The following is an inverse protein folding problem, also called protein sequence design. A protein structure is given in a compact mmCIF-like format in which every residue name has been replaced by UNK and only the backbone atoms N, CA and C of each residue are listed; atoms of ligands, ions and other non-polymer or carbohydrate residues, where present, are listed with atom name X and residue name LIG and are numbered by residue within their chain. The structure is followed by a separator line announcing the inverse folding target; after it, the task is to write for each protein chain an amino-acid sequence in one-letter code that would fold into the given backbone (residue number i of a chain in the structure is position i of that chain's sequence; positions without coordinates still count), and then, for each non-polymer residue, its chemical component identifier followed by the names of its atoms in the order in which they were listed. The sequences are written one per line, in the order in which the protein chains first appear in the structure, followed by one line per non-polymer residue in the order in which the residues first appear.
data_IF_266017837782
#
_entry.id   IF_266017837782
#
_cell.length_a   1.000
_cell.length_b   1.000
_cell.length_c   1.000
_cell.angle_alpha   90.00
_cell.angle_beta   90.00
_cell.angle_gamma   90.00
#
_symmetry.space_group_name_H-M   'P 1'
#
loop_
_entity.id
_entity.type
_entity.pdbx_description
1 polymer ?
#
# COMPACT_ATOMS: atom_id res chain seq x y z
N UNK A 1 15.19 -3.27 22.05
CA UNK A 1 16.11 -3.12 21.26
C UNK A 1 15.84 -2.28 20.00
N UNK A 2 16.95 -1.57 19.32
CA UNK A 2 16.34 -0.52 18.17
C UNK A 2 16.21 -1.21 17.17
N UNK A 3 14.95 -1.09 16.64
CA UNK A 3 14.42 -1.90 15.19
C UNK A 3 14.65 -0.65 13.99
N UNK A 4 15.34 -1.52 12.90
CA UNK A 4 16.02 -0.86 11.88
C UNK A 4 15.08 -0.95 10.61
N UNK A 5 14.80 0.59 10.49
CA UNK A 5 13.94 0.76 9.04
C UNK A 5 14.68 0.93 8.05
N UNK A 6 14.66 0.49 6.64
CA UNK A 6 15.63 0.96 5.43
C UNK A 6 14.30 2.06 4.44
N UNK A 7 14.94 2.98 4.10
CA UNK A 7 14.07 4.02 3.62
C UNK A 7 14.95 4.38 2.04
N UNK A 8 14.33 4.33 1.10
CA UNK A 8 15.33 5.01 -0.36
C UNK A 8 14.96 6.39 0.00
N UNK A 9 16.21 6.91 -0.02
CA UNK A 9 16.81 8.47 0.15
C UNK A 9 17.23 8.76 -1.53
N UNK A 10 17.12 10.03 -2.19
CA UNK A 10 17.37 10.25 -3.28
C UNK A 10 18.66 11.12 -3.05
N UNK A 11 20.18 11.16 -3.78
CA UNK A 11 21.34 12.36 -3.26
C UNK A 11 21.29 12.65 -5.13
N UNK A 12 20.96 13.77 -5.63
CA UNK A 12 21.93 14.16 -7.00
C UNK A 12 23.12 14.98 -6.52
N UNK A 13 23.72 14.66 -7.71
CA UNK A 13 25.43 15.13 -7.84
C UNK A 13 25.54 15.52 -9.41
N UNK A 14 26.21 16.56 -9.10
CA UNK A 14 26.47 17.28 -10.94
C UNK A 14 28.48 16.68 -10.57
N UNK A 15 28.87 16.72 -12.10
CA UNK A 15 29.93 16.75 -12.23
C UNK A 15 30.80 17.69 -11.81
N UNK A 16 30.96 18.79 -10.85
CA UNK A 16 31.22 19.65 -10.23
C UNK A 16 31.32 18.95 -8.86
N UNK A 17 30.90 17.85 -8.50
CA UNK A 17 30.73 17.16 -6.98
C UNK A 17 29.98 18.01 -6.41
N UNK A 18 28.72 19.06 -6.45
CA UNK A 18 28.21 19.24 -5.66
C UNK A 18 27.17 18.44 -5.34
N UNK A 19 26.22 18.37 -4.37
CA UNK A 19 25.62 17.58 -3.51
C UNK A 19 23.89 17.98 -3.34
N UNK A 20 22.94 17.51 -4.06
CA UNK A 20 21.66 17.79 -3.18
C UNK A 20 21.10 16.59 -1.78
N UNK A 21 20.73 16.84 -1.03
CA UNK A 21 20.87 15.90 0.43
C UNK A 21 18.91 15.74 0.42
N UNK A 22 18.87 14.38 0.59
CA UNK A 22 17.31 13.85 0.58
C UNK A 22 16.31 15.35 1.58
N UNK A 23 16.62 16.53 2.81
CA UNK A 23 15.87 17.05 2.92
C UNK A 23 15.18 18.33 1.69
N UNK A 24 15.50 17.98 0.75
CA UNK A 24 14.95 18.38 -0.40
C UNK A 24 13.52 18.10 -0.41
N UNK A 25 13.55 16.86 -0.35
CA UNK A 25 12.01 16.22 -0.71
C UNK A 25 10.96 16.43 0.34
N UNK A 26 11.46 16.67 1.86
CA UNK A 26 10.78 16.55 3.18
C UNK A 26 10.04 18.07 2.86
N UNK A 27 11.05 19.25 2.48
CA UNK A 27 10.97 20.57 2.36
C UNK A 27 9.67 20.81 0.90
N UNK A 28 9.59 20.08 -0.16
CA UNK A 28 8.70 20.33 -1.15
C UNK A 28 7.77 19.53 -0.65
N UNK A 29 7.64 18.05 0.05
CA UNK A 29 6.27 18.01 0.40
C UNK A 29 5.58 18.77 0.71
N UNK A 30 6.21 19.26 2.37
CA UNK A 30 5.73 20.39 3.38
C UNK A 30 5.30 21.78 2.88
N UNK A 31 5.85 22.18 1.98
CA UNK A 31 5.60 23.31 0.67
C UNK A 31 4.12 22.80 -0.05
N UNK A 32 4.28 21.52 -0.34
CA UNK A 32 3.45 21.18 -0.94
C UNK A 32 1.52 21.11 -0.28
N UNK A 33 2.10 20.47 0.77
CA UNK A 33 0.74 20.41 1.51
C UNK A 33 0.52 22.17 2.74
N UNK A 34 1.15 22.82 2.76
CA UNK A 34 0.91 23.69 3.36
C UNK A 34 0.88 25.06 2.82
N UNK A 35 1.46 25.48 1.90
CA UNK A 35 2.13 26.72 1.00
C UNK A 35 2.99 27.29 1.69
N UNK A 36 3.10 27.24 2.88
CA UNK A 36 3.60 28.36 3.98
C UNK A 36 5.34 27.27 3.98
N UNK A 37 6.71 28.49 3.96
CA UNK A 37 7.92 27.67 4.13
C UNK A 37 8.43 27.78 5.52
N UNK A 38 7.24 28.47 5.99
CA UNK A 38 7.75 28.59 7.40
C UNK A 38 7.14 27.16 8.36
N UNK A 39 6.37 26.99 8.11
CA UNK A 39 5.43 25.14 8.55
C UNK A 39 6.15 24.10 7.74
N UNK A 40 6.99 24.22 6.71
CA UNK A 40 7.42 23.46 5.66
C UNK A 40 9.25 23.09 6.67
N UNK A 41 9.21 24.32 7.33
CA UNK A 41 10.90 24.33 7.88
C UNK A 41 10.71 23.46 9.09
N UNK A 42 9.45 23.83 9.88
CA UNK A 42 9.27 22.73 11.17
C UNK A 42 8.84 21.58 10.78
N UNK A 43 8.02 20.96 9.48
CA UNK A 43 8.12 19.86 9.64
C UNK A 43 9.16 19.37 9.23
N UNK A 44 10.23 19.57 8.17
CA UNK A 44 11.34 18.98 8.13
C UNK A 44 12.41 19.54 8.90
N UNK A 45 12.07 20.06 10.14
CA UNK A 45 13.21 19.72 11.32
C UNK A 45 14.23 20.33 10.98
N UNK A 46 14.22 21.78 10.30
CA UNK A 46 15.25 22.90 9.87
C UNK A 46 14.82 24.16 10.15
N UNK A 47 15.79 25.11 10.59
CA UNK A 47 15.70 26.53 10.77
C UNK A 47 14.98 27.00 9.19
N UNK A 48 13.75 28.09 9.29
CA UNK A 48 13.43 28.96 8.28
C UNK A 48 14.78 29.55 7.25
N UNK A 49 15.99 29.98 8.17
CA UNK A 49 17.05 30.15 7.50
C UNK A 49 17.50 29.35 6.74
N UNK A 50 17.81 28.08 7.40
CA UNK A 50 18.13 26.57 6.80
C UNK A 50 17.65 26.57 5.32
N UNK A 51 16.08 26.18 5.81
CA UNK A 51 15.45 26.03 4.42
C UNK A 51 15.52 27.21 3.22
N UNK A 52 15.90 28.18 3.66
CA UNK A 52 15.54 29.39 2.54
C UNK A 52 16.87 29.29 1.78
N UNK A 53 18.13 28.99 2.52
CA UNK A 53 19.64 28.67 1.63
C UNK A 53 19.75 27.14 0.74
N UNK A 54 18.52 26.03 1.79
CA UNK A 54 18.71 25.32 0.51
C UNK A 54 17.66 25.28 -0.62
N UNK A 55 16.87 26.10 -0.48
CA UNK A 55 16.10 26.55 -1.91
C UNK A 55 16.75 27.49 -2.49
N UNK A 56 17.58 28.47 -2.42
CA UNK A 56 18.73 28.87 -3.10
C UNK A 56 19.83 27.88 -3.29
N UNK A 57 20.02 27.17 -2.90
CA UNK A 57 21.12 25.95 -3.06
C UNK A 57 20.62 25.68 -4.44
N UNK A 58 19.53 24.77 -4.15
CA UNK A 58 18.66 24.39 -5.05
C UNK A 58 18.65 24.32 -6.67
N UNK A 59 18.03 25.74 -6.60
CA UNK A 59 17.61 26.79 -7.82
C UNK A 59 19.48 26.78 -8.26
N UNK A 60 20.41 27.02 -7.79
CA UNK A 60 21.84 27.45 -7.97
C UNK A 60 21.67 25.48 -8.97
N UNK A 61 21.60 24.68 -8.22
CA UNK A 61 21.68 23.48 -8.98
C UNK A 61 21.24 23.12 -10.00
N UNK A 62 19.96 23.18 -10.33
CA UNK A 62 18.86 22.68 -11.15
C UNK A 62 18.68 23.64 -12.47
N UNK A 63 19.48 24.93 -12.21
CA UNK A 63 19.41 26.88 -13.21
C UNK A 63 18.28 26.97 -12.93
N UNK A 64 17.04 26.79 -12.35
CA UNK A 64 15.50 26.78 -12.20
C UNK A 64 15.13 27.16 -10.79
N UNK A 65 14.34 27.88 -10.42
CA UNK A 65 13.77 27.56 -8.52
C UNK A 65 12.96 26.88 -8.75
N UNK A 66 12.73 25.79 -8.09
CA UNK A 66 11.98 24.41 -7.43
C UNK A 66 10.54 24.66 -6.78
N UNK A 67 10.54 26.36 -6.36
CA UNK A 67 9.63 26.83 -5.16
C UNK A 67 9.10 28.38 -5.65
N UNK A 68 8.22 28.80 -5.85
CA UNK A 68 8.14 29.96 -6.32
C UNK A 68 7.77 30.58 -4.99
N UNK A 69 8.03 31.66 -4.28
CA UNK A 69 7.41 32.58 -3.24
C UNK A 69 6.71 34.10 -3.67
N UNK A 70 5.55 34.11 -3.39
CA UNK A 70 4.87 35.23 -3.87
C UNK A 70 4.32 35.72 -2.59
N UNK A 71 5.21 37.47 -2.64
CA UNK A 71 4.33 38.35 -1.17
C UNK A 71 3.04 37.80 -0.99
N UNK A 72 2.57 37.66 0.17
CA UNK A 72 0.98 37.90 0.68
C UNK A 72 0.06 36.04 -0.07
N UNK A 73 1.04 35.59 -0.97
CA UNK A 73 0.65 34.23 -1.37
C UNK A 73 0.97 33.04 -1.48
N UNK A 74 2.40 33.33 -0.35
CA UNK A 74 2.78 31.71 0.38
C UNK A 74 3.93 31.35 -0.58
N UNK A 75 4.34 30.17 -0.59
CA UNK A 75 5.28 29.33 -1.29
C UNK A 75 4.13 28.44 -2.04
N UNK A 76 4.40 28.23 -3.34
CA UNK A 76 4.44 27.39 -4.18
C UNK A 76 5.26 26.65 -5.20
N UNK A 77 4.94 24.59 -5.21
CA UNK A 77 6.03 24.50 -5.58
C UNK A 77 5.43 24.66 -7.27
N UNK A 78 7.23 24.98 -8.00
CA UNK A 78 7.07 25.31 -9.71
C UNK A 78 6.91 23.78 -10.72
N UNK A 79 6.95 23.86 -11.90
CA UNK A 79 6.51 22.92 -11.98
C UNK A 79 7.35 21.86 -12.13
N UNK A 80 9.08 21.94 -12.25
CA UNK A 80 9.85 21.37 -11.95
C UNK A 80 10.10 20.91 -10.36
N UNK A 81 9.68 21.62 -9.64
CA UNK A 81 9.13 21.08 -8.13
C UNK A 81 8.45 20.53 -7.50
N UNK A 82 7.02 20.11 -8.52
CA UNK A 82 5.98 19.41 -8.41
C UNK A 82 6.42 18.24 -9.38
N UNK A 83 7.60 18.12 -10.80
CA UNK A 83 7.40 17.07 -11.01
C UNK A 83 8.89 15.66 -10.20
N UNK A 84 9.59 17.00 -9.21
CA UNK A 84 10.52 16.18 -8.64
C UNK A 84 9.87 15.58 -7.60
N UNK A 85 8.93 15.95 -6.55
CA UNK A 85 8.48 15.93 -5.68
C UNK A 85 7.36 14.24 -5.99
N UNK A 86 7.24 14.18 -7.42
CA UNK A 86 5.94 13.08 -7.58
C UNK A 86 6.96 12.15 -8.54
N UNK A 87 7.98 12.42 -8.82
CA UNK A 87 8.79 11.49 -9.24
C UNK A 87 9.50 10.56 -7.97
N UNK A 88 9.81 11.16 -6.57
CA UNK A 88 10.50 10.86 -5.66
C UNK A 88 9.35 10.42 -4.74
N UNK A 89 8.19 10.66 -4.58
CA UNK A 89 7.08 9.80 -3.97
C UNK A 89 6.61 8.68 -4.37
N UNK A 90 6.69 8.31 -6.00
CA UNK A 90 6.32 7.30 -7.12
C UNK A 90 7.16 6.22 -6.46
N UNK A 91 8.81 6.32 -6.14
CA UNK A 91 9.64 5.61 -6.05
C UNK A 91 9.92 5.11 -5.02
N UNK A 92 9.55 5.94 -3.95
CA UNK A 92 8.82 5.02 -2.34
C UNK A 92 7.44 4.82 -2.36
N UNK A 93 6.54 4.90 -3.20
CA UNK A 93 5.79 4.43 -3.15
C UNK A 93 5.64 2.39 -3.85
N UNK A 94 6.65 2.44 -4.89
CA UNK A 94 7.18 1.10 -5.17
C UNK A 94 8.35 0.50 -4.58
N UNK A 95 9.32 1.21 -4.10
CA UNK A 95 10.13 0.07 -3.19
C UNK A 95 9.90 0.06 -1.93
N UNK A 96 9.24 1.02 -1.36
CA UNK A 96 8.94 0.82 0.17
C UNK A 96 8.80 -0.37 0.98
N UNK A 97 7.65 -1.00 0.18
CA UNK A 97 7.25 -2.16 0.36
C UNK A 97 8.59 -3.92 0.38
N UNK A 98 9.43 -3.28 -0.56
CA UNK A 98 10.08 -4.31 -0.96
C UNK A 98 11.72 -4.06 0.41
N UNK A 99 11.93 -3.17 0.56
CA UNK A 99 12.76 -2.31 1.56
C UNK A 99 11.83 -2.89 3.23
N UNK A 100 10.72 -2.28 2.78
CA UNK A 100 10.54 -2.71 4.35
C UNK A 100 10.66 -4.59 4.80
N UNK A 101 10.19 -5.30 3.13
CA UNK A 101 10.57 -6.68 3.73
C UNK A 101 12.11 -7.17 4.03
N UNK A 102 12.95 -6.18 3.35
CA UNK A 102 14.42 -6.26 3.40
C UNK A 102 15.09 -6.01 4.44
N UNK A 103 14.44 -4.71 5.48
CA UNK A 103 14.14 -4.16 6.39
C UNK A 103 13.99 -5.52 7.56
N UNK A 104 12.85 -6.13 7.50
CA UNK A 104 12.59 -7.03 8.19
C UNK A 104 13.54 -8.36 8.54
N UNK A 105 13.94 -9.06 7.53
CA UNK A 105 15.11 -9.96 6.88
C UNK A 105 16.37 -9.49 7.47
N UNK A 106 16.86 -8.20 7.45
CA UNK A 106 17.67 -7.92 8.52
C UNK A 106 17.71 -7.90 9.76
N UNK A 107 16.43 -7.36 10.30
CA UNK A 107 16.33 -7.22 11.74
C UNK A 107 15.81 -8.44 12.38
N UNK A 108 15.85 -9.93 11.93
CA UNK A 108 15.50 -11.06 12.34
C UNK A 108 17.01 -11.64 12.37
N UNK A 109 18.03 -11.31 10.99
CA UNK A 109 19.43 -11.45 11.19
C UNK A 109 20.30 -11.16 12.42
N UNK A 110 20.32 -9.68 12.72
CA UNK A 110 20.28 -9.15 13.80
C UNK A 110 20.31 -9.72 15.26
N UNK A 111 18.45 -10.14 15.27
CA UNK A 111 17.70 -10.62 16.15
C UNK A 111 18.69 -11.49 17.00
N UNK A 112 18.87 -12.68 16.14
CA UNK A 112 19.40 -13.89 16.26
C UNK A 112 20.58 -13.82 16.79
N UNK A 113 21.35 -13.22 16.41
CA UNK A 113 23.16 -13.13 16.42
C UNK A 113 23.23 -12.46 18.38
N UNK A 114 22.06 -10.98 18.50
CA UNK A 114 21.93 -10.28 19.89
C UNK A 114 21.36 -10.97 20.75
N UNK A 115 20.45 -11.46 20.60
CA UNK A 115 19.67 -11.88 21.52
C UNK A 115 19.07 -12.80 22.06
N UNK A 116 19.87 -14.41 21.36
CA UNK A 116 19.09 -15.39 21.44
C UNK A 116 17.61 -15.35 20.44
N UNK A 117 17.25 -16.81 20.08
CA UNK A 117 15.63 -17.47 19.49
C UNK A 117 14.73 -16.42 20.35
N UNK A 118 14.27 -15.80 19.75
CA UNK A 118 12.74 -15.51 19.83
C UNK A 118 11.86 -15.77 19.36
N UNK A 119 10.53 -15.98 19.56
CA UNK A 119 9.38 -16.73 19.18
C UNK A 119 9.02 -15.82 17.64
N UNK A 120 9.51 -16.40 16.49
CA UNK A 120 9.25 -15.25 15.74
C UNK A 120 8.31 -15.95 14.95
N UNK A 121 6.84 -14.91 14.57
CA UNK A 121 5.87 -15.06 13.68
C UNK A 121 5.90 -15.18 12.07
N UNK A 122 6.19 -15.78 11.15
CA UNK A 122 6.26 -15.64 9.83
C UNK A 122 5.15 -15.11 8.58
N UNK A 123 4.84 -14.48 8.59
CA UNK A 123 3.34 -13.51 7.90
C UNK A 123 3.64 -12.74 6.21
N UNK A 124 3.06 -13.56 5.22
CA UNK A 124 3.71 -13.75 4.01
C UNK A 124 2.06 -13.36 3.60
N UNK A 125 1.95 -12.07 3.17
CA UNK A 125 0.94 -11.00 2.32
C UNK A 125 0.90 -10.24 1.54
N UNK A 126 0.28 -9.55 1.09
CA UNK A 126 0.09 -8.46 0.30
C UNK A 126 0.41 -7.12 0.64
N UNK A 127 1.19 -6.66 0.26
CA UNK A 127 0.79 -5.18 0.46
C UNK A 127 -0.10 -4.40 0.79
N UNK A 128 -0.67 -3.90 1.98
CA UNK A 128 -1.81 -2.75 2.20
C UNK A 128 -1.75 -2.52 4.29
N UNK A 129 -2.52 -1.00 3.94
CA UNK A 129 -2.33 -0.28 4.90
C UNK A 129 -2.78 -0.81 6.44
N UNK A 130 -3.81 -1.41 6.56
CA UNK A 130 -4.05 -2.67 7.64
C UNK A 130 -2.56 -3.57 8.13
N UNK A 131 -1.97 -4.13 7.17
CA UNK A 131 -0.95 -5.24 7.42
C UNK A 131 0.53 -4.46 8.12
N UNK A 132 0.85 -3.26 7.02
CA UNK A 132 1.53 -2.00 7.82
C UNK A 132 1.56 -1.68 8.90
N UNK A 133 0.32 -1.59 9.62
CA UNK A 133 0.16 -1.68 11.21
C UNK A 133 0.39 -2.56 11.83
N UNK A 134 0.43 -3.78 11.67
CA UNK A 134 0.73 -5.42 12.32
C UNK A 134 2.52 -5.00 13.15
N UNK A 135 3.26 -4.49 12.37
CA UNK A 135 4.35 -4.71 13.14
C UNK A 135 4.92 -3.43 14.41
N UNK A 136 3.82 -2.76 14.18
CA UNK A 136 3.69 -1.53 15.20
C UNK A 136 3.19 -2.64 16.83
N UNK A 137 2.02 -3.17 16.50
CA UNK A 137 1.03 -3.63 17.83
C UNK A 137 1.62 -5.20 17.93
N UNK A 138 2.38 -6.17 16.69
CA UNK A 138 3.06 -6.99 17.38
C UNK A 138 4.75 -6.79 17.54
N UNK A 139 5.13 -6.07 18.24
CA UNK A 139 6.51 -5.47 18.87
C UNK A 139 6.95 -6.72 20.04
N UNK A 140 5.49 -7.38 20.71
CA UNK A 140 6.07 -8.14 21.82
C UNK A 140 6.29 -9.68 21.05
N UNK A 141 5.88 -10.21 19.86
CA UNK A 141 5.80 -10.89 18.93
C UNK A 141 6.87 -10.62 17.85
N UNK A 142 7.98 -10.77 17.81
CA UNK A 142 8.73 -10.36 16.24
C UNK A 142 8.56 -11.00 14.85
N UNK A 143 8.09 -10.20 14.25
CA UNK A 143 7.13 -10.16 13.25
C UNK A 143 7.69 -10.72 12.27
N UNK A 144 8.14 -11.59 11.61
CA UNK A 144 9.17 -11.19 9.81
C UNK A 144 7.81 -11.64 8.57
N UNK A 145 7.71 -9.93 8.14
CA UNK A 145 6.61 -9.89 7.07
C UNK A 145 7.14 -9.64 5.67
N UNK A 146 6.79 -10.61 5.32
CA UNK A 146 7.14 -10.35 3.89
C UNK A 146 6.15 -10.22 2.63
N UNK A 147 6.13 -9.40 1.66
CA UNK A 147 5.50 -9.22 0.87
C UNK A 147 5.30 -9.43 -0.21
N UNK A 148 4.59 -10.35 -0.71
CA UNK A 148 3.99 -11.48 -2.44
C UNK A 148 2.26 -11.32 -2.49
N UNK A 149 2.52 -12.12 -3.56
CA UNK A 149 0.96 -12.03 -3.90
C UNK A 149 0.22 -12.94 -3.29
N UNK A 150 -0.93 -13.13 -3.11
CA UNK A 150 -2.04 -13.98 -2.05
C UNK A 150 -1.78 -15.10 -2.96
N UNK A 151 -1.50 -15.69 -4.51
CA UNK A 151 -1.63 -17.12 -4.38
C UNK A 151 0.57 -17.85 -4.07
N UNK A 152 1.20 -17.02 -3.94
CA UNK A 152 2.26 -17.08 -3.45
C UNK A 152 2.62 -17.26 -1.43
N UNK A 153 1.79 -16.77 -0.84
CA UNK A 153 1.56 -16.14 0.08
C UNK A 153 1.28 -17.94 0.72
N UNK A 154 -0.11 -18.62 -0.13
CA UNK A 154 -0.91 -19.68 0.10
C UNK A 154 -0.33 -20.68 -0.23
N UNK A 155 0.98 -20.66 -1.30
CA UNK A 155 1.91 -21.80 -1.68
C UNK A 155 3.02 -21.83 -0.59
N UNK A 156 3.52 -20.87 -0.04
CA UNK A 156 4.38 -20.91 0.74
C UNK A 156 4.18 -20.96 2.35
N UNK A 157 2.61 -20.80 2.57
CA UNK A 157 2.24 -21.55 3.67
C UNK A 157 1.81 -23.10 3.54
N UNK A 158 1.84 -23.43 2.39
CA UNK A 158 1.82 -25.16 1.93
C UNK A 158 2.77 -25.85 1.79
N UNK A 159 4.25 -25.26 1.90
CA UNK A 159 5.40 -25.26 2.05
C UNK A 159 6.11 -25.59 3.86
N UNK A 160 5.54 -24.91 4.41
CA UNK A 160 5.65 -24.78 5.73
C UNK A 160 6.81 -23.59 5.75
N UNK A 161 6.98 -22.88 4.83
CA UNK A 161 8.10 -21.33 5.08
C UNK A 161 7.49 -20.51 5.68
N UNK A 162 5.93 -20.59 5.60
CA UNK A 162 5.47 -19.43 6.88
C UNK A 162 4.62 -19.87 7.74
N UNK A 163 4.00 -18.96 8.99
CA UNK A 163 3.28 -18.92 9.56
C UNK A 163 1.79 -19.20 9.39
N UNK A 164 1.89 -18.13 9.03
CA UNK A 164 0.31 -16.87 8.12
C UNK A 164 0.85 -16.80 6.50
N UNK A 165 -0.28 -16.70 6.03
CA UNK A 165 -0.42 -16.33 4.84
C UNK A 165 -1.94 -15.41 4.38
N UNK A 166 -1.35 -13.86 3.96
CA UNK A 166 -2.82 -13.38 3.38
C UNK A 166 -3.29 -13.67 2.36
N UNK A 167 -4.70 -12.99 1.69
CA UNK A 167 -5.27 -13.16 0.97
C UNK A 167 -6.63 -12.71 1.38
N UNK A 168 -7.05 -11.79 -0.16
CA UNK A 168 -8.32 -11.61 -0.17
C UNK A 168 -9.83 -12.02 -0.68
N UNK A 169 -10.93 -11.67 -0.11
CA UNK A 169 -11.76 -12.39 -0.61
C UNK A 169 -13.34 -10.79 -0.98
N UNK A 170 -13.43 -11.08 -2.57
CA UNK A 170 -14.14 -10.16 -2.86
C UNK A 170 -15.29 -10.43 -2.14
N UNK A 171 -16.63 -9.28 -1.89
CA UNK A 171 -17.29 -9.60 -1.25
C UNK A 171 -18.42 -9.74 -2.97
N UNK A 172 -19.72 -10.09 -2.88
CA UNK A 172 -20.45 -10.44 -4.03
C UNK A 172 -20.11 -11.46 -4.66
N UNK A 173 -20.32 -11.89 -6.09
CA UNK A 173 -20.39 -12.84 -7.20
C UNK A 173 -18.66 -12.91 -7.70
N UNK A 174 -17.93 -11.83 -7.92
CA UNK A 174 -16.86 -11.71 -8.12
C UNK A 174 -15.74 -12.77 -7.15
N UNK A 175 -16.32 -12.48 -5.69
CA UNK A 175 -15.62 -13.18 -4.99
C UNK A 175 -15.91 -14.86 -5.23
N UNK A 176 -16.83 -15.42 -5.42
CA UNK A 176 -17.08 -16.82 -5.63
C UNK A 176 -16.59 -17.42 -6.70
N UNK A 177 -15.80 -16.61 -7.88
CA UNK A 177 -15.10 -16.94 -8.59
C UNK A 177 -13.55 -16.63 -8.72
N UNK A 178 -13.00 -15.42 -7.25
CA UNK A 178 -12.04 -15.36 -7.12
C UNK A 178 -11.56 -16.43 -5.59
N UNK A 179 -12.50 -17.20 -5.15
CA UNK A 179 -12.24 -17.99 -4.27
C UNK A 179 -11.93 -19.52 -4.89
N UNK A 180 -12.48 -20.13 -6.14
CA UNK A 180 -12.33 -21.22 -7.05
C UNK A 180 -10.76 -21.37 -7.19
N UNK A 181 -10.04 -19.96 -7.66
CA UNK A 181 -8.56 -19.69 -7.98
C UNK A 181 -7.75 -19.96 -6.76
N UNK A 182 -8.39 -20.08 -5.25
CA UNK A 182 -7.37 -20.36 -4.08
C UNK A 182 -7.60 -21.96 -3.61
N UNK A 183 -8.83 -22.49 -4.33
CA UNK A 183 -9.27 -24.09 -3.92
C UNK A 183 -8.38 -25.11 -3.93
N UNK A 184 -7.69 -24.93 -4.77
CA UNK A 184 -6.01 -26.03 -4.59
C UNK A 184 -5.46 -25.31 -3.77
N UNK A 185 -5.35 -24.15 -3.21
CA UNK A 185 -4.01 -24.15 -1.96
C UNK A 185 -4.72 -24.08 -0.54
N UNK A 186 -5.70 -23.91 -0.78
CA UNK A 186 -6.56 -23.67 0.91
C UNK A 186 -7.11 -25.04 0.96
N UNK A 187 -6.57 -25.91 2.46
CA UNK A 187 -6.50 -27.04 2.37
C UNK A 187 -7.69 -27.23 3.58
N UNK A 188 -9.06 -27.31 3.54
CA UNK A 188 -9.97 -26.80 4.77
C UNK A 188 -9.83 -28.02 6.13
N UNK A 189 -9.71 -29.45 5.84
CA UNK A 189 -8.75 -30.01 6.52
C UNK A 189 -7.74 -30.04 8.00
N UNK A 190 -6.90 -28.96 7.43
CA UNK A 190 -5.53 -28.54 7.96
C UNK A 190 -5.36 -27.45 7.75
N UNK A 191 -5.88 -26.76 7.15
CA UNK A 191 -5.98 -24.83 7.49
C UNK A 191 -7.20 -23.94 7.93
N UNK A 192 -6.80 -22.65 9.00
CA UNK A 192 -7.90 -22.06 9.59
C UNK A 192 -7.79 -20.65 8.75
N UNK A 193 -9.18 -20.30 8.75
CA UNK A 193 -9.01 -18.62 8.19
C UNK A 193 -9.15 -18.23 9.47
N UNK A 194 -8.53 -16.48 9.26
CA UNK A 194 -8.75 -15.71 10.43
C UNK A 194 -8.81 -14.72 9.46
N UNK A 195 -10.15 -13.97 10.82
CA UNK A 195 -10.62 -12.48 9.88
C UNK A 195 -9.72 -11.54 10.28
N UNK A 196 -9.78 -11.13 9.83
CA UNK A 196 -8.80 -9.22 9.32
C UNK A 196 -9.39 -8.14 9.28
N UNK A 197 -9.64 -7.60 8.10
CA UNK A 197 -10.18 -6.29 7.62
C UNK A 197 -11.42 -6.67 6.48
N UNK A 198 -12.18 -5.53 6.37
CA UNK A 198 -12.59 -5.18 5.20
C UNK A 198 -12.28 -3.69 4.57
N UNK A 199 -12.36 -3.96 3.31
CA UNK A 199 -11.62 -2.42 2.55
C UNK A 199 -12.57 -2.14 1.66
N UNK A 200 -12.92 -1.01 0.99
CA UNK A 200 -13.28 -0.23 -0.14
C UNK A 200 -12.45 -0.41 -1.20
N UNK A 201 -12.66 -1.20 -2.28
CA UNK A 201 -11.89 -0.88 -3.73
C UNK A 201 -12.64 -0.47 -4.83
N UNK A 202 -11.81 0.30 -5.63
CA UNK A 202 -12.86 1.74 -6.60
C UNK A 202 -11.68 2.28 -7.35
N UNK A 203 -11.87 3.09 -8.19
CA UNK A 203 -11.39 4.18 -9.42
C UNK A 203 -10.45 5.29 -8.07
N UNK A 204 -9.51 5.44 -8.93
CA UNK A 204 -8.75 6.11 -8.20
C UNK A 204 -8.90 7.73 -9.42
N UNK A 205 -9.02 8.73 -8.89
CA UNK A 205 -9.14 9.64 -10.40
C UNK A 205 -8.50 11.34 -9.54
N UNK A 206 -7.89 11.80 -11.20
CA UNK A 206 -7.83 13.53 -10.39
C UNK A 206 -8.61 13.96 -9.60
N UNK A 207 -8.47 14.88 -8.88
CA UNK A 207 -9.03 16.13 -8.12
C UNK A 207 -10.28 16.56 -8.95
N UNK A 208 -11.43 16.33 -8.58
CA UNK A 208 -12.28 17.40 -9.34
C UNK A 208 -12.99 16.40 -10.12
N UNK A 209 -12.63 15.16 -10.44
CA UNK A 209 -12.95 14.22 -11.45
C UNK A 209 -13.28 14.42 -12.70
N UNK A 210 -12.39 15.55 -13.37
CA UNK A 210 -12.18 16.05 -15.15
C UNK A 210 -12.82 15.79 -15.63
N UNK A 211 -12.96 14.08 -15.95
CA UNK A 211 -13.41 13.40 -16.89
C UNK A 211 -14.30 12.80 -16.54
N UNK A 212 -15.12 13.02 -15.37
CA UNK A 212 -16.62 12.41 -15.44
C UNK A 212 -16.30 11.09 -15.05
N UNK A 213 -15.32 10.09 -14.52
CA UNK A 213 -15.34 8.74 -14.97
C UNK A 213 -15.97 8.58 -13.18
N UNK A 214 -17.19 7.69 -13.43
CA UNK A 214 -17.82 7.52 -12.62
C UNK A 214 -18.72 5.66 -12.13
N UNK A 215 -17.52 5.44 -13.02
CA UNK A 215 -17.51 3.86 -13.19
C UNK A 215 -16.69 3.34 -14.01
N UNK A 216 -16.93 1.40 -14.08
CA UNK A 216 -16.25 0.70 -15.13
C UNK A 216 -16.53 1.39 -16.31
N UNK A 217 -17.85 1.58 -17.04
CA UNK A 217 -18.22 1.90 -18.04
C UNK A 217 -17.37 3.01 -19.35
N UNK A 218 -16.97 3.70 -17.82
CA UNK A 218 -16.47 5.59 -18.02
C UNK A 218 -14.94 5.04 -18.36
N UNK A 219 -14.36 3.89 -18.30
CA UNK A 219 -12.80 3.33 -18.49
C UNK A 219 -12.41 2.63 -19.89
N UNK A 220 -13.92 2.44 -20.53
CA UNK A 220 -13.80 1.64 -21.67
C UNK A 220 -14.20 3.22 -22.90
N UNK A 221 -12.95 3.45 -23.38
CA UNK A 221 -12.75 3.95 -24.49
C UNK A 221 -11.49 5.00 -24.54
N UNK A 222 -11.16 5.91 -25.81
CA UNK A 222 -9.51 5.94 -25.66
C UNK A 222 -9.54 7.98 -24.83
N UNK A 223 -10.20 8.24 -24.72
CA UNK A 223 -10.50 9.34 -23.70
C UNK A 223 -9.68 9.26 -22.25
N UNK A 224 -9.29 8.16 -21.38
CA UNK A 224 -8.99 7.52 -20.29
C UNK A 224 -7.83 6.89 -20.31
N UNK A 225 -6.73 7.33 -19.87
CA UNK A 225 -5.47 6.52 -19.50
C UNK A 225 -5.39 5.61 -18.22
N UNK A 226 -5.50 4.50 -18.37
CA UNK A 226 -5.94 3.60 -17.45
C UNK A 226 -4.23 3.24 -16.62
N UNK A 227 -3.65 3.05 -15.41
CA UNK A 227 -2.69 1.79 -14.77
C UNK A 227 -3.42 1.06 -13.40
N UNK A 228 -2.82 -0.18 -13.79
CA UNK A 228 -3.44 -1.05 -13.08
C UNK A 228 -2.43 -1.50 -11.78
N UNK A 229 -3.16 -2.35 -11.03
CA UNK A 229 -1.86 -3.12 -10.44
C UNK A 229 -1.71 -4.90 -11.35
N UNK A 230 -0.23 -4.79 -10.59
CA UNK A 230 0.60 -5.79 -11.55
C UNK A 230 -0.75 -7.27 -11.52
N UNK A 231 -0.60 -7.80 -12.62
CA UNK A 231 -1.64 -9.04 -12.86
C UNK A 231 -1.90 -10.21 -11.99
N UNK A 232 -0.57 -10.05 -11.28
CA UNK A 232 -1.20 -11.69 -9.85
C UNK A 232 -1.45 -10.81 -8.25
N UNK A 233 -1.74 -9.79 -8.44
CA UNK A 233 -2.87 -9.28 -7.49
C UNK A 233 -4.22 -9.75 -7.17
N UNK A 234 -4.42 -9.42 -5.92
CA UNK A 234 -6.30 -9.97 -6.04
C UNK A 234 -6.52 -8.56 -6.05
N UNK A 235 -6.13 -7.76 -6.20
CA UNK A 235 -7.11 -6.39 -6.51
C UNK A 235 -6.89 -6.55 -8.32
N UNK A 236 -5.96 -7.00 -9.10
CA UNK A 236 -6.52 -7.07 -10.54
C UNK A 236 -7.44 -8.61 -10.50
N UNK A 237 -7.42 -9.30 -9.81
CA UNK A 237 -8.42 -10.38 -9.98
C UNK A 237 -10.57 -9.78 -9.11
N UNK A 238 -9.98 -9.08 -8.57
CA UNK A 238 -11.37 -8.41 -8.36
C UNK A 238 -11.70 -7.52 -9.36
N UNK A 239 -10.91 -6.70 -10.50
CA UNK A 239 -10.90 -5.94 -10.87
C UNK A 239 -11.64 -6.51 -12.12
N UNK A 240 -10.76 -7.69 -12.95
CA UNK A 240 -10.74 -8.32 -13.89
C UNK A 240 -12.52 -9.19 -13.56
N UNK A 241 -12.84 -9.66 -12.89
CA UNK A 241 -14.02 -10.24 -12.13
C UNK A 241 -15.47 -9.22 -11.90
N UNK A 242 -15.17 -7.61 -12.15
CA UNK A 242 -15.97 -6.61 -12.53
C UNK A 242 -16.20 -6.17 -13.56
N UNK A 243 -15.10 -6.16 -14.45
CA UNK A 243 -15.16 -5.62 -15.72
C UNK A 243 -15.83 -6.92 -16.99
N UNK A 244 -15.84 -8.44 -16.66
CA UNK A 244 -16.30 -9.53 -16.80
C UNK A 244 -17.79 -9.35 -16.43
N UNK A 245 -18.52 -8.80 -15.13
CA UNK A 245 -19.64 -8.96 -15.09
C UNK A 245 -20.30 -8.02 -15.71
N UNK A 246 -19.30 -6.58 -16.12
CA UNK A 246 -20.18 -5.25 -16.75
C UNK A 246 -19.98 -5.51 -18.20
N UNK A 247 -19.42 -6.79 -18.82
CA UNK A 247 -19.23 -7.08 -19.99
C UNK A 247 -17.85 -6.45 -21.16
N UNK A 248 -16.84 -5.42 -19.83
CA UNK A 248 -15.99 -4.93 -20.62
C UNK A 248 -14.92 -5.46 -20.38
N UNK A 249 -14.94 -5.58 -21.83
CA UNK A 249 -12.97 -6.32 -22.39
C UNK A 249 -12.12 -5.54 -21.91
N UNK A 250 -10.72 -6.12 -21.57
CA UNK A 250 -9.83 -5.76 -21.28
C UNK A 250 -9.36 -4.15 -21.94
N UNK A 251 -9.18 -5.30 -23.24
CA UNK A 251 -8.94 -4.30 -24.47
C UNK A 251 -9.42 -3.18 -24.82
N UNK A 252 -10.25 -2.64 -24.13
CA UNK A 252 -11.38 -1.97 -24.97
C UNK A 252 -10.88 0.01 -23.83
N UNK A 253 -9.61 -0.72 -22.19
CA UNK A 253 -9.04 0.33 -21.68
C UNK A 253 -7.98 0.63 -22.39
N UNK A 254 -7.57 1.63 -22.60
CA UNK A 254 -6.43 2.46 -22.71
C UNK A 254 -5.64 2.12 -21.22
N UNK A 255 -4.11 1.42 -21.56
CA UNK A 255 -3.15 1.46 -20.41
C UNK A 255 -3.37 0.56 -19.41
N UNK A 256 -4.35 -0.71 -20.23
CA UNK A 256 -4.89 -1.65 -19.03
C UNK A 256 -3.45 -2.99 -18.59
N UNK A 257 -2.44 -2.76 -19.77
CA UNK A 257 -1.27 -3.64 -19.78
C UNK A 257 -0.21 -2.68 -18.76
N UNK A 258 -0.69 -1.57 -18.23
CA UNK A 258 0.32 -0.75 -17.84
C UNK A 258 0.29 -0.86 -16.16
N UNK A 259 1.69 -1.74 -15.55
CA UNK A 259 1.06 -2.05 -14.29
C UNK A 259 1.99 -1.19 -13.25
N UNK A 260 1.93 -1.41 -11.92
CA UNK A 260 2.41 -0.97 -10.59
C UNK A 260 2.38 -2.04 -9.57
N UNK A 261 2.85 -1.60 -8.97
CA UNK A 261 2.99 -2.93 -7.95
C UNK A 261 2.53 -2.53 -6.16
N UNK A 262 2.28 -1.81 -6.01
CA UNK A 262 1.37 -1.22 -4.99
C UNK A 262 0.85 -0.06 -5.23
N UNK A 263 -0.40 -0.27 -4.23
CA UNK A 263 -1.72 0.67 -4.23
C UNK A 263 -1.03 2.32 -4.23
N UNK A 264 0.01 2.91 -3.24
CA UNK A 264 0.43 4.01 -3.33
C UNK A 264 1.10 4.11 -4.15
N UNK A 265 1.74 3.31 -5.43
CA UNK A 265 2.67 3.47 -6.56
C UNK A 265 1.10 3.86 -7.90
N UNK A 266 0.22 3.22 -8.07
CA UNK A 266 -0.70 3.30 -8.34
C UNK A 266 -1.48 4.66 -8.39
N UNK A 267 -1.71 5.40 -6.89
CA UNK A 267 -2.01 6.68 -6.93
C UNK A 267 -1.38 7.74 -7.17
N UNK A 268 0.11 7.51 -7.26
CA UNK A 268 1.40 8.17 -7.40
C UNK A 268 1.10 8.49 -9.21
N UNK A 269 1.17 7.52 -9.36
CA UNK A 269 0.95 7.97 -10.92
C UNK A 269 -0.30 8.28 -11.45
N UNK A 270 -1.48 8.58 -11.31
CA UNK A 270 -1.82 9.07 -11.23
C UNK A 270 -2.38 10.74 -11.07
N UNK A 271 -1.53 10.71 -9.65
CA UNK A 271 -1.45 12.26 -9.18
C UNK A 271 -0.33 12.87 -9.98
N UNK A 272 0.65 11.93 -10.62
CA UNK A 272 1.47 12.28 -11.28
C UNK A 272 1.00 13.01 -12.49
N UNK A 273 -0.07 13.25 -13.07
CA UNK A 273 -0.97 12.62 -14.10
C UNK A 273 -0.32 12.21 -15.24
N UNK A 274 0.10 10.81 -15.13
CA UNK A 274 0.83 10.12 -16.21
C UNK A 274 -0.53 9.09 -16.46
N UNK A 275 -1.41 9.29 -15.85
CA UNK A 275 -2.52 8.11 -15.70
C UNK A 275 -3.98 9.21 -15.37
N UNK A 276 -5.26 8.58 -16.12
CA UNK A 276 -6.40 9.37 -16.35
C UNK A 276 -7.01 8.44 -14.61
N UNK A 277 -6.81 7.39 -14.65
CA UNK A 277 -7.37 6.77 -13.48
C UNK A 277 -6.44 5.56 -13.33
N UNK A 278 -6.71 4.54 -12.03
CA UNK A 278 -6.30 3.59 -11.88
C UNK A 278 -7.63 2.78 -10.28
N UNK A 279 -7.17 1.76 -10.78
CA UNK A 279 -8.04 0.56 -9.31
C UNK A 279 -6.84 0.40 -8.00
N UNK A 280 -7.53 0.33 -7.14
CA UNK A 280 -7.32 0.40 -5.72
C UNK A 280 -7.95 0.56 -4.83
N UNK A 281 -7.20 0.84 -3.40
CA UNK A 281 -7.75 0.48 -2.04
C UNK A 281 -8.05 2.40 -1.59
N UNK A 282 -8.97 3.36 -1.13
CA UNK A 282 -9.54 4.56 -1.13
C UNK A 282 -8.58 5.27 -0.37
N UNK A 283 -7.58 4.29 0.79
CA UNK A 283 -6.94 4.87 1.39
C UNK A 283 -5.30 5.48 0.67
N UNK A 284 -5.53 4.68 -0.36
CA UNK A 284 -4.10 5.63 -1.34
C UNK A 284 -4.83 6.52 -1.96
N UNK A 285 -6.25 6.73 -2.55
CA UNK A 285 -6.46 7.92 -3.16
C UNK A 285 -6.12 9.03 -2.35
N UNK A 286 -6.44 8.67 -1.03
CA UNK A 286 -7.00 10.25 0.13
C UNK A 286 -5.25 10.38 0.19
N UNK A 287 -4.38 9.76 0.74
CA UNK A 287 -3.27 10.04 0.54
C UNK A 287 -2.12 10.60 -0.11
N UNK A 288 -3.20 10.91 -1.24
CA UNK A 288 -2.44 10.76 -2.54
C UNK A 288 -3.13 12.43 -3.13
N UNK A 289 -4.17 12.60 -2.43
CA UNK A 289 -5.19 14.03 -1.97
C UNK A 289 -6.51 13.52 -3.84
N UNK A 290 -6.13 12.55 -4.10
CA UNK A 290 -7.43 12.02 -5.37
C UNK A 290 -8.83 11.83 -4.78
N UNK A 291 -9.45 12.12 -5.77
CA UNK A 291 -10.45 11.60 -5.69
C UNK A 291 -11.07 10.28 -5.43
N UNK A 292 -12.32 9.43 -5.14
CA UNK A 292 -12.15 7.66 -5.30
C UNK A 292 -13.30 7.48 -5.70
N UNK A 293 -13.87 6.97 -6.23
CA UNK A 293 -15.47 5.91 -6.97
C UNK A 293 -15.33 4.46 -6.27
N UNK A 294 -16.12 4.82 -5.25
CA UNK A 294 -15.94 3.28 -4.88
C UNK A 294 -16.93 2.26 -5.96
N UNK A 295 -16.15 0.82 -5.59
CA UNK A 295 -16.85 -0.19 -6.63
C UNK A 295 -17.06 -1.37 -6.05
N UNK A 296 -16.56 -1.78 -5.06
CA UNK A 296 -16.52 -2.84 -4.59
C UNK A 296 -16.33 -2.83 -2.88
N UNK A 297 -16.46 -4.18 -2.18
CA UNK A 297 -15.94 -4.10 -0.72
C UNK A 297 -15.37 -5.63 -1.01
N UNK A 298 -13.99 -5.99 -0.45
CA UNK A 298 -13.05 -7.15 0.06
C UNK A 298 -12.83 -7.26 1.47
N UNK A 299 -12.53 -8.41 1.85
CA UNK A 299 -12.26 -8.84 2.98
C UNK A 299 -11.06 -9.24 2.67
N UNK A 300 -9.66 -8.70 3.66
CA UNK A 300 -9.25 -9.25 3.59
C UNK A 300 -8.99 -10.05 5.04
N UNK A 301 -8.23 -11.87 4.54
CA UNK A 301 -8.19 -12.78 5.62
C UNK A 301 -6.73 -13.68 5.62
N UNK A 302 -6.72 -13.95 6.83
CA UNK A 302 -5.05 -15.02 6.91
C UNK A 302 -5.60 -16.24 7.36
N UNK A 303 -4.68 -16.59 6.54
CA UNK A 303 -4.58 -18.38 6.79
C UNK A 303 -3.67 -19.16 7.37
N UNK A 304 -4.01 -19.97 8.57
CA UNK A 304 -2.51 -20.69 8.69
C UNK A 304 -2.99 -22.46 9.34
N UNK A 305 -2.05 -22.77 9.48
CA UNK A 305 -2.49 -24.41 9.84
C UNK A 305 -3.58 -24.51 10.98
N UNK A 306 -4.11 -25.36 11.47
CA UNK A 306 -4.63 -25.64 12.51
C UNK A 306 -4.36 -25.83 13.84
N UNK A 307 -3.35 -26.90 13.58
CA UNK A 307 -2.69 -27.11 14.66
C UNK A 307 -1.34 -25.59 15.45
N UNK A 308 -1.17 -24.44 14.73
CA UNK A 308 -0.77 -23.16 15.01
C UNK A 308 -1.71 -22.75 15.67
N UNK A 309 -3.00 -22.76 16.30
CA UNK A 309 -3.60 -22.26 16.62
C UNK A 309 -3.33 -22.14 18.29
N UNK A 310 -2.70 -23.27 18.69
CA UNK A 310 -2.67 -23.82 19.99
C UNK A 310 -1.47 -23.18 20.51
N UNK A 311 -0.43 -22.84 19.68
CA UNK A 311 0.96 -21.87 19.53
C UNK A 311 0.66 -20.29 20.33
N UNK A 312 1.46 -20.23 21.07
CA UNK A 312 0.99 -18.92 22.22
C UNK A 312 1.37 -17.95 20.98
N UNK A 313 2.29 -18.01 20.27
CA UNK A 313 2.21 -16.50 19.05
C UNK A 313 0.96 -16.54 18.27
N UNK A 314 0.76 -17.45 18.29
CA UNK A 314 -0.88 -17.60 17.81
C UNK A 314 -2.22 -16.70 18.19
N UNK A 315 -2.26 -17.35 19.57
CA UNK A 315 -3.20 -16.95 20.47
C UNK A 315 -3.27 -15.00 20.92
N UNK A 316 -1.68 -14.91 20.96
CA UNK A 316 -1.83 -13.28 21.27
C UNK A 316 -1.57 -12.82 19.54
N UNK A 317 -1.32 -13.18 18.26
CA UNK A 317 -1.62 -12.38 17.36
C UNK A 317 -3.61 -12.15 17.44
N UNK A 318 -4.52 -13.14 17.76
CA UNK A 318 -5.48 -13.32 17.60
C UNK A 318 -6.03 -12.19 19.18
N UNK A 319 -5.62 -12.06 20.16
CA UNK A 319 -5.67 -11.56 21.31
C UNK A 319 -5.38 -9.84 20.63
N UNK A 320 -4.52 -9.25 19.67
CA UNK A 320 -4.09 -8.04 19.21
C UNK A 320 -5.06 -8.00 18.25
N UNK A 321 -5.57 -8.76 17.14
CA UNK A 321 -6.22 -8.29 16.29
C UNK A 321 -7.70 -7.93 16.45
N UNK A 322 -8.29 -8.71 17.84
CA UNK A 322 -9.43 -8.51 18.33
C UNK A 322 -9.72 -6.96 19.24
N UNK A 323 -8.31 -7.13 19.84
CA UNK A 323 -8.09 -5.36 20.44
C UNK A 323 -8.74 -4.34 20.45
N UNK A 324 -9.59 -3.79 20.90
CA UNK A 324 -10.21 -2.33 20.58
C UNK A 324 -8.75 -1.64 20.20
N UNK A 325 -7.92 -1.23 20.59
CA UNK A 325 -6.99 -0.28 19.81
C UNK A 325 -6.48 -0.77 18.64
N UNK A 326 -6.24 -2.48 18.24
CA UNK A 326 -5.89 -2.17 16.57
C UNK A 326 -6.96 -1.75 16.11
N UNK A 327 -8.28 -2.21 15.98
CA UNK A 327 -9.41 -2.01 15.57
C UNK A 327 -9.28 -0.32 15.54
N UNK A 328 -9.56 0.53 16.50
CA UNK A 328 -9.66 1.28 16.34
C UNK A 328 -8.42 1.97 14.86
N UNK A 329 -7.31 1.87 15.11
CA UNK A 329 -6.10 2.19 14.41
C UNK A 329 -6.29 1.40 13.09
N UNK A 330 -7.39 0.26 12.30
CA UNK A 330 -7.92 -0.09 11.76
C UNK A 330 -9.25 1.22 11.03
N UNK A 331 -10.04 1.45 11.78
CA UNK A 331 -11.05 2.57 11.74
C UNK A 331 -10.43 3.76 11.19
N UNK A 332 -9.20 4.03 11.69
CA UNK A 332 -8.90 5.23 11.01
C UNK A 332 -8.47 5.20 9.66
N UNK A 333 -8.31 4.32 8.94
CA UNK A 333 -7.76 4.24 7.40
C UNK A 333 -8.92 4.44 6.44
N UNK A 334 -8.95 5.33 5.53
CA UNK A 334 -9.66 5.46 5.00
C UNK A 334 -10.56 4.48 3.80
N UNK A 335 -12.08 3.99 4.01
CA UNK A 335 -12.35 2.70 3.53
C UNK A 335 -12.08 1.81 3.74
N UNK A 336 -11.42 1.38 5.17
CA UNK A 336 -11.10 -0.06 5.79
C UNK A 336 -11.77 0.40 7.26
N UNK A 337 -12.84 -1.21 7.41
CA UNK A 337 -13.46 -1.24 8.75
C UNK A 337 -12.52 -2.60 9.47
N UNK A 338 -13.09 -2.66 10.52
CA UNK A 338 -13.01 -4.30 11.31
C UNK A 338 -13.27 -5.20 10.54
N UNK A 339 -13.44 -5.95 10.83
CA UNK A 339 -14.46 -7.31 9.99
C UNK A 339 -14.11 -8.73 10.30
N UNK A 340 -14.36 -8.98 11.63
CA UNK A 340 -14.76 -10.05 11.92
C UNK A 340 -12.90 -10.16 12.42
N UNK A 341 -12.34 -9.42 13.00
CA UNK A 341 -10.76 -9.19 13.42
C UNK A 341 -10.37 -10.61 14.64
N UNK A 342 -9.29 -11.29 14.40
CA UNK A 342 -9.01 -12.29 14.98
C UNK A 342 -10.18 -13.83 14.83
N UNK A 343 -11.14 -13.46 14.26
CA UNK A 343 -12.10 -14.69 14.57
C UNK A 343 -11.90 -15.56 13.87
N UNK A 344 -11.60 -16.41 14.43
CA UNK A 344 -11.35 -17.91 13.34
C UNK A 344 -12.44 -18.76 12.79
N UNK A 345 -12.07 -19.35 11.82
CA UNK A 345 -13.24 -19.43 10.49
C UNK A 345 -13.16 -21.09 9.88
N UNK A 346 -13.85 -21.67 9.92
CA UNK A 346 -13.67 -22.87 8.74
C UNK A 346 -13.45 -22.93 7.65
N UNK A 347 -12.28 -22.98 7.25
CA UNK A 347 -12.15 -23.18 5.66
C UNK A 347 -12.73 -23.73 4.47
N UNK A 348 -13.74 -24.54 5.13
CA UNK A 348 -15.10 -24.82 4.08
C UNK A 348 -16.27 -23.86 4.21
N UNK A 349 -16.46 -22.94 5.20
CA UNK A 349 -17.64 -22.00 5.02
C UNK A 349 -17.44 -20.87 4.15
N UNK A 350 -15.74 -20.86 3.74
CA UNK A 350 -15.37 -20.28 2.62
C UNK A 350 -15.97 -20.83 1.16
N UNK A 351 -15.40 -22.32 1.11
CA UNK A 351 -15.47 -22.99 0.14
C UNK A 351 -17.00 -23.22 -0.11
N UNK A 352 -18.26 -23.27 0.49
CA UNK A 352 -19.20 -23.55 0.15
C UNK A 352 -19.98 -22.51 -0.18
N UNK A 353 -19.75 -21.06 0.26
CA UNK A 353 -20.57 -20.04 -0.38
C UNK A 353 -21.43 -20.32 -1.85
N UNK A 354 -22.64 -20.43 -1.46
CA UNK A 354 -23.58 -21.03 -2.39
C UNK A 354 -23.33 -20.57 -3.77
N UNK A 355 -23.01 -21.95 -5.00
CA UNK A 355 -23.81 -21.68 -6.22
C UNK A 355 -24.84 -21.25 -6.30
N UNK A 356 -25.28 -20.37 -6.56
CA UNK A 356 -25.93 -19.37 -7.53
C UNK A 356 -26.32 -19.70 -8.83
#
# INVERSE_FOLDING_TARGET
MKRIQITPAWYFSDESGNQIDPTLFALLEAIHRHGKLTQAAEDAGVSYRHAWNLLKKWEQFFGTPLVELTRGRGAQLSPLGKKLLWAEQRVIARLGPQLESLGSELNLAIQQQLEGVQPVLRLHASHGFAVELLPKYLQELSLDLQYCSPREALATLNRGACDLAGFHLPQGPVGQQVIRDYQGLLKPRSHRVIGFISRNQGLMVAPGNPLGVDGLPALAGRKVRFINRQATSGTRALLDGLLNEAGIRPSAIPGYEVEEYTHSAVAAYVAAGMADAGFGVEAAAQRFGLDFVPLAQENYLLVCQQRSLQDSRFMRLLEILRSEDFQKAVSTLPGYAPHRCGQVIETTELLLSPRS
#
